data_IF_242646985273
#
_entry.id   IF_242646985273
#
_cell.length_a   1.000
_cell.length_b   1.000
_cell.length_c   1.000
_cell.angle_alpha   90.00
_cell.angle_beta   90.00
_cell.angle_gamma   90.00
#
_symmetry.space_group_name_H-M   'P 1'
#
loop_
_entity.id
_entity.type
_entity.pdbx_description
1 polymer ?
#
# COMPACT_ATOMS: atom_id res chain seq x y z
N UNK A 1 -5.36 17.64 16.68
CA UNK A 1 -6.12 17.77 15.66
C UNK A 1 -7.84 16.62 15.60
N UNK A 2 -8.87 17.40 16.27
CA UNK A 2 -10.00 16.70 16.61
C UNK A 2 -10.74 15.36 15.45
N UNK A 3 -9.78 14.26 15.40
CA UNK A 3 -10.46 13.42 15.51
C UNK A 3 -10.34 11.81 16.29
N UNK A 4 -10.85 11.63 17.28
CA UNK A 4 -11.06 10.90 17.78
C UNK A 4 -10.62 8.98 17.92
N UNK A 5 -11.16 8.43 18.96
CA UNK A 5 -11.90 7.15 18.51
C UNK A 5 -13.16 7.12 17.24
N UNK A 6 -13.23 7.90 16.89
CA UNK A 6 -14.76 7.94 16.17
C UNK A 6 -14.04 8.30 14.70
N UNK A 7 -13.39 8.57 14.27
CA UNK A 7 -12.68 9.33 13.23
C UNK A 7 -13.01 7.67 12.08
N UNK A 8 -13.50 8.45 10.62
CA UNK A 8 -13.40 7.58 9.59
C UNK A 8 -12.38 6.98 9.49
N UNK A 9 -11.18 7.27 9.32
CA UNK A 9 -9.98 6.38 9.19
C UNK A 9 -9.81 5.70 10.13
N UNK A 10 -10.03 5.52 11.50
CA UNK A 10 -10.12 4.41 12.69
C UNK A 10 -11.33 3.53 12.42
N UNK A 11 -12.51 3.93 12.70
CA UNK A 11 -13.44 3.35 12.63
C UNK A 11 -13.66 2.37 11.25
N UNK A 12 -13.06 3.05 9.95
CA UNK A 12 -13.15 1.71 8.92
C UNK A 12 -11.76 1.10 8.90
N UNK A 13 -10.51 1.18 9.17
CA UNK A 13 -9.81 0.56 9.70
C UNK A 13 -9.83 -0.78 10.61
N UNK A 14 -10.62 -0.46 11.82
CA UNK A 14 -11.54 -1.73 12.33
C UNK A 14 -11.99 -2.35 11.86
N UNK A 15 -13.16 -2.26 11.13
CA UNK A 15 -13.71 -2.89 10.56
C UNK A 15 -13.49 -3.37 9.13
N UNK A 16 -12.12 -3.07 8.90
CA UNK A 16 -11.41 -3.78 7.79
C UNK A 16 -10.34 -5.01 8.17
N UNK A 17 -10.37 -5.44 9.66
CA UNK A 17 -9.72 -6.23 10.29
C UNK A 17 -10.94 -6.98 10.55
N UNK A 18 -12.05 -6.82 10.70
CA UNK A 18 -12.99 -7.91 11.63
C UNK A 18 -12.91 -9.50 10.73
N UNK A 19 -12.99 -10.41 11.41
CA UNK A 19 -13.20 -11.58 10.13
C UNK A 19 -14.10 -11.74 9.96
N UNK A 20 -15.61 -11.30 10.59
CA UNK A 20 -16.50 -11.23 9.66
C UNK A 20 -16.61 -10.54 8.76
N UNK A 21 -17.02 -11.00 7.44
CA UNK A 21 -17.09 -9.76 6.23
C UNK A 21 -18.02 -9.20 5.83
N UNK A 22 -19.30 -9.47 6.89
CA UNK A 22 -20.74 -8.97 6.86
C UNK A 22 -20.99 -7.62 7.31
N UNK A 23 -19.91 -7.08 8.55
CA UNK A 23 -19.38 -5.93 8.48
C UNK A 23 -19.31 -4.71 7.73
N UNK A 24 -18.43 -5.30 6.61
CA UNK A 24 -17.91 -4.56 5.51
C UNK A 24 -19.37 -3.86 4.61
N UNK A 25 -20.48 -4.86 4.44
CA UNK A 25 -21.85 -4.51 3.75
C UNK A 25 -22.11 -2.97 3.97
N UNK A 26 -22.38 -2.66 4.62
CA UNK A 26 -22.70 -0.85 4.66
C UNK A 26 -21.59 0.20 4.20
N UNK A 27 -20.18 -0.37 4.24
CA UNK A 27 -19.04 0.39 3.46
C UNK A 27 -18.80 0.45 2.34
N UNK A 28 -19.39 -1.00 1.32
CA UNK A 28 -19.16 -0.93 0.17
C UNK A 28 -18.97 0.12 -0.82
N UNK A 29 -19.88 0.86 -0.78
CA UNK A 29 -20.02 2.05 -1.63
C UNK A 29 -18.84 2.86 -1.67
N UNK A 30 -18.58 3.31 -0.37
CA UNK A 30 -17.22 4.21 -0.02
C UNK A 30 -15.69 3.31 -0.49
N UNK A 31 -15.87 2.00 -0.27
CA UNK A 31 -14.43 1.01 -0.63
C UNK A 31 -14.71 1.47 -2.09
N UNK A 32 -15.18 0.84 -2.71
CA UNK A 32 -15.61 1.17 -4.59
C UNK A 32 -15.11 2.49 -4.86
N UNK A 33 -16.07 3.60 -4.02
CA UNK A 33 -15.30 4.64 -4.57
C UNK A 33 -14.15 5.31 -4.31
N UNK A 34 -13.99 4.98 -2.96
CA UNK A 34 -12.24 5.19 -2.77
C UNK A 34 -10.97 4.04 -3.74
N UNK A 35 -11.59 2.85 -3.91
CA UNK A 35 -10.89 2.31 -4.86
C UNK A 35 -10.76 2.36 -6.26
N UNK A 36 -12.21 3.16 -6.81
CA UNK A 36 -12.22 3.53 -7.96
C UNK A 36 -11.31 4.94 -8.10
N UNK A 37 -11.49 6.38 -7.48
CA UNK A 37 -9.97 7.26 -6.98
C UNK A 37 -9.27 7.17 -7.15
N UNK A 38 -8.65 5.98 -6.35
CA UNK A 38 -7.09 5.76 -6.49
C UNK A 38 -6.20 5.04 -7.95
N UNK A 39 -7.40 4.19 -8.02
CA UNK A 39 -7.15 3.66 -9.75
C UNK A 39 -7.39 4.49 -10.52
N UNK A 40 -7.32 6.19 -10.39
CA UNK A 40 -7.23 6.85 -10.87
C UNK A 40 -5.53 7.94 -10.85
N UNK A 41 -5.25 7.20 -9.95
CA UNK A 41 -3.92 7.72 -9.67
C UNK A 41 -2.79 7.31 -10.42
N UNK A 42 -1.69 7.87 -10.59
CA UNK A 42 -0.77 7.22 -11.15
C UNK A 42 0.24 6.13 -10.50
N UNK A 43 0.28 4.55 -10.53
CA UNK A 43 0.90 3.98 -9.76
C UNK A 43 2.78 4.30 -9.71
N UNK A 44 3.24 3.77 -8.23
CA UNK A 44 4.40 4.29 -8.07
C UNK A 44 4.95 3.39 -7.27
N UNK A 45 6.44 2.53 -7.87
CA UNK A 45 7.21 1.67 -7.33
C UNK A 45 7.92 2.20 -6.37
N UNK A 46 8.22 2.07 -5.35
CA UNK A 46 9.13 2.77 -3.93
C UNK A 46 9.11 1.65 -2.71
N UNK A 47 9.95 2.53 -2.32
CA UNK A 47 9.99 1.74 -0.79
C UNK A 47 9.13 2.46 0.13
N UNK A 48 8.03 1.71 1.17
CA UNK A 48 6.81 3.03 1.74
C UNK A 48 7.57 2.58 3.27
N UNK A 49 7.53 2.99 4.44
CA UNK A 49 7.61 3.38 5.60
C UNK A 49 5.96 3.55 6.40
N UNK A 50 5.84 2.18 6.98
CA UNK A 50 5.05 2.76 8.77
C UNK A 50 5.54 2.23 10.10
N UNK A 51 5.19 3.26 10.70
CA UNK A 51 5.45 2.86 12.06
C UNK A 51 4.44 2.71 12.68
N UNK A 52 4.13 1.34 13.95
CA UNK A 52 3.23 1.36 15.19
C UNK A 52 4.41 1.15 16.10
N UNK A 53 3.39 1.65 17.19
CA UNK A 53 3.68 2.15 18.74
C UNK A 53 3.46 0.87 19.42
N UNK A 54 3.77 -0.55 19.14
CA UNK A 54 3.53 -1.59 19.66
C UNK A 54 4.40 -3.14 19.05
N UNK A 55 4.87 -3.73 19.64
CA UNK A 55 5.23 -5.31 19.09
C UNK A 55 4.32 -6.12 18.40
N UNK A 56 4.34 -6.30 16.86
CA UNK A 56 3.54 -7.15 15.94
C UNK A 56 4.88 -7.96 15.42
N UNK A 57 5.82 -8.04 15.37
CA UNK A 57 7.15 -8.97 14.83
C UNK A 57 6.72 -10.52 15.24
N UNK A 58 6.16 -10.84 15.95
CA UNK A 58 5.47 -12.47 16.41
C UNK A 58 4.75 -12.69 15.27
N UNK A 59 3.90 -11.72 14.24
CA UNK A 59 2.98 -12.10 13.37
C UNK A 59 3.06 -12.08 11.74
N UNK A 60 4.18 -11.88 11.70
CA UNK A 60 5.38 -12.02 10.81
C UNK A 60 6.56 -13.12 10.67
N UNK A 61 6.25 -14.04 9.65
CA UNK A 61 7.64 -15.17 9.34
C UNK A 61 7.83 -15.04 8.07
N UNK A 62 9.15 -15.20 7.94
CA UNK A 62 9.78 -15.38 6.56
C UNK A 62 9.20 -16.15 5.85
N UNK A 63 8.59 -15.76 4.47
CA UNK A 63 8.26 -16.46 3.37
C UNK A 63 6.36 -16.16 3.44
N UNK A 64 5.93 -15.82 4.65
CA UNK A 64 4.69 -15.24 5.08
C UNK A 64 4.00 -14.93 3.64
N UNK A 65 2.12 -15.21 3.02
CA UNK A 65 1.99 -14.09 2.46
C UNK A 65 0.82 -13.74 3.02
N UNK A 66 0.51 -12.49 2.62
CA UNK A 66 -0.37 -11.48 3.41
C UNK A 66 -1.36 -10.76 2.62
N UNK A 67 -2.45 -10.54 3.02
CA UNK A 67 -3.68 -9.39 2.13
C UNK A 67 -3.29 -8.24 2.51
N UNK A 68 -2.86 -7.23 1.81
CA UNK A 68 -3.22 -5.72 3.13
C UNK A 68 -4.47 -5.07 3.22
N UNK A 69 -5.35 -5.32 4.01
CA UNK A 69 -6.57 -5.07 3.95
C UNK A 69 -6.57 -3.28 4.41
N UNK A 70 -6.07 -2.66 4.75
CA UNK A 70 -5.98 -1.72 5.91
C UNK A 70 -5.76 -0.39 5.12
N UNK A 71 -6.16 0.68 5.09
CA UNK A 71 -6.29 1.79 4.82
C UNK A 71 -4.98 2.24 6.00
N UNK A 72 -3.74 2.33 5.61
CA UNK A 72 -2.87 2.21 6.05
C UNK A 72 -2.18 3.77 5.50
N UNK A 73 -1.48 4.80 6.20
CA UNK A 73 -0.90 6.14 6.29
C UNK A 73 0.42 5.60 6.24
N UNK A 74 1.10 5.33 4.82
CA UNK A 74 2.48 4.87 4.84
C UNK A 74 3.08 6.38 4.54
N UNK A 75 4.90 6.08 4.74
CA UNK A 75 5.27 7.91 3.90
C UNK A 75 6.17 7.14 3.62
N UNK A 76 6.62 7.95 1.82
CA UNK A 76 8.39 7.76 1.64
C UNK A 76 8.92 8.13 2.46
N UNK A 77 8.82 8.97 3.24
CA UNK A 77 9.64 9.63 4.46
C UNK A 77 10.10 9.11 5.39
N UNK A 78 11.09 8.39 5.43
CA UNK A 78 11.36 7.60 7.14
C UNK A 78 11.24 8.75 8.32
N UNK A 79 11.88 10.27 7.74
CA UNK A 79 12.06 10.95 8.85
C UNK A 79 9.98 11.71 9.32
N UNK A 80 9.33 11.63 8.72
CA UNK A 80 7.98 11.53 9.15
C UNK A 80 7.59 10.15 9.86
N UNK A 81 8.05 8.88 9.59
CA UNK A 81 7.76 7.99 10.30
C UNK A 81 7.74 7.74 11.83
N UNK A 82 9.49 8.24 12.21
CA UNK A 82 10.14 8.50 13.47
C UNK A 82 8.49 9.18 14.52
N UNK A 83 7.95 9.84 14.37
CA UNK A 83 6.90 10.38 15.29
C UNK A 83 6.03 9.45 15.46
N UNK A 84 6.01 8.37 14.89
CA UNK A 84 4.86 7.22 14.96
C UNK A 84 5.26 5.97 15.55
N UNK A 85 6.91 6.09 16.32
CA UNK A 85 7.51 5.33 16.82
C UNK A 85 7.67 5.83 17.87
N UNK A 86 7.75 4.84 19.40
CA UNK A 86 7.19 4.56 20.80
C UNK A 86 8.47 4.35 21.11
N UNK A 87 8.11 3.76 22.63
CA UNK A 87 9.06 2.93 23.41
C UNK A 87 9.66 1.77 22.91
N UNK A 88 8.59 0.81 22.54
CA UNK A 88 8.29 -0.73 21.93
C UNK A 88 7.70 -0.19 20.70
N UNK A 89 8.13 -0.55 19.46
CA UNK A 89 7.53 -0.49 17.94
C UNK A 89 7.78 -1.00 16.98
N UNK A 90 7.36 -1.55 15.77
CA UNK A 90 7.56 -1.96 14.75
C UNK A 90 7.67 -0.68 13.90
N UNK A 91 8.41 -1.41 12.72
CA UNK A 91 8.60 -0.02 11.36
C UNK A 91 8.77 -1.38 10.16
N UNK A 92 7.81 -1.32 9.76
CA UNK A 92 7.17 -1.86 8.26
C UNK A 92 8.31 -1.12 7.39
N UNK A 93 9.08 -1.91 6.43
CA UNK A 93 9.96 -1.23 5.27
C UNK A 93 8.84 -2.43 3.94
N UNK A 94 8.42 -1.50 3.28
CA UNK A 94 7.25 -2.17 2.30
C UNK A 94 7.61 -2.02 0.74
N UNK A 95 8.19 -2.73 0.30
CA UNK A 95 8.70 -2.64 -1.59
C UNK A 95 7.29 -2.62 -1.65
N UNK A 96 6.75 -1.48 -2.65
CA UNK A 96 5.34 -1.38 -3.57
C UNK A 96 5.55 -0.93 -4.70
N UNK A 97 4.82 -1.60 -5.71
CA UNK A 97 4.80 -1.48 -7.33
C UNK A 97 3.47 -0.52 -7.59
N UNK A 98 2.75 -0.67 -6.73
CA UNK A 98 1.17 -0.58 -6.99
C UNK A 98 1.07 0.99 -6.20
N UNK A 99 1.78 1.60 -5.17
CA UNK A 99 1.91 2.77 -4.39
C UNK A 99 1.04 3.77 -4.97
N UNK A 100 0.05 4.56 -4.03
CA UNK A 100 -0.68 6.18 -4.92
C UNK A 100 -0.24 6.72 -4.04
N UNK A 101 0.30 7.59 -4.28
CA UNK A 101 0.76 9.41 -3.52
C UNK A 101 -0.58 9.94 -3.63
N UNK A 102 -0.82 10.15 -2.80
CA UNK A 102 -2.01 10.81 -1.92
C UNK A 102 -1.80 12.43 -1.01
N UNK A 103 -0.88 12.17 -1.27
CA UNK A 103 0.04 13.80 -0.36
C UNK A 103 -0.91 15.48 -0.69
N UNK A 104 -1.51 15.30 -1.69
CA UNK A 104 -1.87 16.62 -2.50
C UNK A 104 -3.30 16.94 -2.10
N UNK A 105 -3.76 15.59 -1.45
CA UNK A 105 -5.32 15.36 -1.25
C UNK A 105 -5.29 15.25 0.08
N UNK A 106 -4.15 14.74 0.93
CA UNK A 106 -4.51 14.17 2.39
C UNK A 106 -4.53 15.35 3.38
N UNK A 107 -4.33 15.96 4.39
CA UNK A 107 -4.79 16.69 5.31
C UNK A 107 -3.50 17.42 5.80
N UNK A 108 -2.22 16.52 5.66
CA UNK A 108 -0.93 16.53 6.23
C UNK A 108 -0.14 16.44 5.25
N UNK A 109 -0.07 17.45 3.81
CA UNK A 109 0.79 17.11 2.83
C UNK A 109 2.40 16.82 2.66
N UNK A 110 2.64 17.19 4.14
CA UNK A 110 4.06 17.36 4.32
C UNK A 110 4.28 16.06 4.71
N UNK A 111 2.76 14.92 5.12
CA UNK A 111 3.65 13.31 5.57
C UNK A 111 4.03 12.60 4.43
N UNK A 112 3.83 13.09 3.07
CA UNK A 112 4.53 12.32 1.82
C UNK A 112 3.79 10.70 1.78
N UNK A 113 2.19 11.29 1.95
CA UNK A 113 1.51 9.83 2.08
C UNK A 113 1.36 9.05 1.05
N UNK A 114 1.84 7.85 1.05
CA UNK A 114 1.13 7.07 -0.07
C UNK A 114 0.50 5.65 0.43
N UNK A 115 -1.01 5.59 -0.50
CA UNK A 115 -1.47 4.64 0.09
C UNK A 115 -1.00 3.12 -0.92
N UNK A 116 -1.52 2.04 0.06
CA UNK A 116 -1.10 0.66 -0.81
C UNK A 116 -2.55 0.46 -1.06
N UNK A 117 -2.90 -0.15 -2.31
CA UNK A 117 -4.08 -0.21 -2.56
C UNK A 117 -4.62 -1.64 -1.98
N UNK A 118 -6.00 -1.65 -1.42
CA UNK A 118 -6.76 -2.59 -1.08
C UNK A 118 -6.51 -4.37 -1.62
N UNK A 119 -6.35 -5.16 -1.07
CA UNK A 119 -6.17 -6.47 -1.65
C UNK A 119 -4.87 -6.51 -1.84
N UNK A 120 -3.78 -5.90 -2.30
CA UNK A 120 -2.90 -6.36 -2.16
C UNK A 120 -2.21 -6.80 -1.65
N UNK A 121 -1.15 -8.17 -2.17
CA UNK A 121 -0.43 -9.30 -1.36
C UNK A 121 1.04 -8.80 -1.43
N UNK A 122 1.57 -9.16 0.11
CA UNK A 122 2.32 -8.92 0.29
C UNK A 122 2.89 -9.74 0.74
N UNK A 123 4.59 -10.35 0.49
CA UNK A 123 5.21 -11.19 1.11
C UNK A 123 6.07 -10.76 2.32
N UNK A 124 6.17 -11.81 3.32
CA UNK A 124 7.64 -10.97 4.30
C UNK A 124 8.60 -11.85 3.97
N UNK A 125 10.04 -11.34 3.31
CA UNK A 125 10.99 -10.82 2.73
C UNK A 125 11.77 -11.92 3.48
N UNK A 126 12.18 -11.40 4.76
CA UNK A 126 12.85 -12.38 5.89
C UNK A 126 12.66 -12.44 7.35
N UNK A 127 11.99 -13.05 7.87
CA UNK A 127 12.60 -12.71 9.85
C UNK A 127 12.59 -11.65 10.25
N UNK A 128 11.66 -11.34 11.02
CA UNK A 128 11.97 -9.78 11.56
C UNK A 128 13.56 -9.12 12.23
N UNK A 129 13.78 -8.06 11.84
CA UNK A 129 14.91 -7.51 12.69
C UNK A 129 14.62 -7.21 14.10
N UNK A 130 15.10 -7.83 14.79
CA UNK A 130 14.75 -7.53 16.39
C UNK A 130 15.82 -7.07 17.17
N UNK A 131 15.88 -5.51 17.22
CA UNK A 131 16.85 -4.81 17.71
C UNK A 131 16.66 -4.02 19.19
N UNK A 132 16.74 -4.35 20.43
CA UNK A 132 16.57 -3.32 21.92
C UNK A 132 14.86 -3.51 21.28
N UNK A 133 14.51 -2.04 21.18
CA UNK A 133 12.99 -1.98 21.24
C UNK A 133 12.47 -1.70 19.87
N UNK A 134 12.76 -1.93 18.90
CA UNK A 134 12.81 -1.67 17.27
C UNK A 134 12.58 -2.75 16.91
N UNK A 135 11.35 -3.46 15.73
CA UNK A 135 11.57 -4.37 15.27
C UNK A 135 11.21 -4.13 14.09
N UNK A 136 12.20 -4.65 13.30
CA UNK A 136 11.75 -3.98 11.12
C UNK A 136 11.34 -5.37 10.52
N UNK A 137 10.34 -5.03 9.81
CA UNK A 137 9.52 -6.07 9.04
C UNK A 137 9.56 -5.44 7.84
N UNK A 138 9.94 -6.84 7.10
CA UNK A 138 10.46 -6.15 5.45
C UNK A 138 9.33 -6.91 4.97
N UNK A 139 8.67 -6.46 4.01
CA UNK A 139 7.32 -6.91 2.76
C UNK A 139 8.01 -6.40 1.55
N UNK A 140 7.56 -7.33 0.44
CA UNK A 140 7.71 -6.81 -0.54
C UNK A 140 5.85 -7.36 -1.54
N UNK A 141 5.91 -6.30 -1.98
CA UNK A 141 4.35 -6.54 -3.34
C UNK A 141 4.86 -7.76 -3.98
N UNK A 142 3.82 -8.69 -4.13
CA UNK A 142 3.98 -9.61 -5.36
C UNK A 142 3.05 -9.66 -6.61
N UNK A 143 4.02 -9.87 -7.54
CA UNK A 143 2.92 -9.56 -9.00
C UNK A 143 2.04 -10.88 -9.29
N UNK A 144 1.23 -10.87 -9.85
CA UNK A 144 0.15 -11.82 -9.96
C UNK A 144 1.38 -11.69 -11.80
N UNK A 145 1.88 -13.31 -11.90
CA UNK A 145 2.41 -13.68 -13.48
C UNK A 145 1.29 -13.08 -14.48
N UNK A 146 -0.21 -13.13 -14.55
CA UNK A 146 -0.65 -12.32 -15.15
C UNK A 146 -0.83 -11.13 -15.73
N UNK A 147 -0.51 -10.06 -14.77
CA UNK A 147 -0.18 -8.41 -14.83
C UNK A 147 0.86 -8.41 -16.28
N UNK A 148 2.11 -8.96 -15.81
CA UNK A 148 3.30 -9.30 -16.84
C UNK A 148 2.86 -9.40 -18.47
N UNK A 149 2.20 -10.46 -18.15
CA UNK A 149 1.97 -10.95 -19.86
C UNK A 149 0.87 -9.66 -20.65
N UNK A 150 -0.11 -9.50 -19.60
CA UNK A 150 -0.72 -7.73 -19.93
C UNK A 150 -0.19 -6.78 -20.78
N UNK A 151 0.93 -6.20 -19.65
CA UNK A 151 1.95 -5.48 -19.45
C UNK A 151 2.85 -5.43 -20.92
N UNK A 152 3.36 -6.58 -21.37
CA UNK A 152 4.30 -6.93 -21.93
C UNK A 152 3.72 -7.00 -23.54
N UNK A 153 2.39 -7.87 -23.34
CA UNK A 153 1.06 -7.38 -24.58
C UNK A 153 1.07 -5.97 -25.27
N UNK A 154 0.95 -5.03 -24.46
CA UNK A 154 0.47 -3.67 -24.70
C UNK A 154 1.50 -2.83 -25.19
N UNK A 155 2.81 -2.97 -24.32
CA UNK A 155 4.07 -2.42 -24.80
C UNK A 155 4.66 -3.40 -26.52
N UNK A 156 4.28 -4.45 -26.68
CA UNK A 156 4.37 -5.18 -28.16
C UNK A 156 3.48 -4.49 -28.84
N UNK A 157 2.03 -4.19 -28.77
CA UNK A 157 1.59 -3.32 -29.34
C UNK A 157 1.76 -1.96 -30.01
N UNK A 158 2.55 -1.18 -29.18
CA UNK A 158 2.60 -0.34 -29.39
C UNK A 158 3.77 -0.03 -30.34
N UNK A 159 4.77 -0.93 -30.69
CA UNK A 159 5.83 -1.01 -31.19
C UNK A 159 5.33 -1.26 -32.77
N UNK A 160 4.42 -1.75 -33.36
CA UNK A 160 4.02 -2.60 -34.63
C UNK A 160 3.21 -1.27 -35.15
N UNK A 161 3.04 -0.27 -34.56
CA UNK A 161 2.38 0.80 -35.27
C UNK A 161 3.20 1.68 -35.92
N UNK A 162 4.45 1.93 -36.77
CA UNK A 162 4.97 2.51 -38.34
C UNK A 162 4.47 2.04 -39.41
N UNK A 163 3.40 2.55 -39.58
CA UNK A 163 2.73 2.50 -40.98
C UNK A 163 3.56 3.22 -42.06
N UNK A 164 4.26 2.66 -43.08
CA UNK A 164 4.98 3.38 -43.79
C UNK A 164 3.55 4.09 -44.85
N UNK A 165 3.96 5.20 -45.00
CA UNK A 165 3.50 6.10 -45.79
C UNK A 165 4.02 6.15 -47.24
N UNK A 166 3.69 5.64 -47.86
CA UNK A 166 3.91 4.99 -49.20
C UNK A 166 2.83 6.59 -49.89
N UNK A 167 3.32 7.67 -50.58
CA UNK A 167 2.81 8.04 -51.70
C UNK A 167 3.45 7.76 -52.84
N UNK A 168 2.93 7.40 -53.98
CA UNK A 168 3.47 7.59 -55.48
C UNK A 168 1.88 8.55 -56.08
N UNK A 169 2.62 9.55 -56.50
CA UNK A 169 2.38 10.75 -57.88
C UNK A 169 2.92 11.73 -58.07
#
# INVERSE_FOLDING_TARGET
MDWGEQSLYRILNGVLREKDRSVLIPWHGYLRLFDTALKKLPSLQINLWRGINCDVSQNYKENDELTWWCFSSCSSSIKVVKQFLGSISTLFMIEVKNGKAISVYSNFSEENEVIIPLGTRLRVVSDALDHASLNVIHLRELVDENDQELTSSFANMGATTSIKHQMGE
#
